data_IF_748771817686
#
_entry.id   IF_748771817686
#
_cell.length_a   1.000
_cell.length_b   1.000
_cell.length_c   1.000
_cell.angle_alpha   90.00
_cell.angle_beta   90.00
_cell.angle_gamma   90.00
#
_symmetry.space_group_name_H-M   'P 1'
#
loop_
_entity.id
_entity.type
_entity.pdbx_description
1 polymer ?
#
# COMPACT_ATOMS: atom_id res chain seq x y z
N UNK A 1 -22.92 21.07 -53.74
CA UNK A 1 -22.74 21.73 -52.02
C UNK A 1 -22.48 20.27 -51.23
N UNK A 2 -21.38 20.17 -50.48
CA UNK A 2 -21.46 18.80 -49.21
C UNK A 2 -20.13 19.21 -48.92
N UNK A 3 -19.37 20.16 -48.16
CA UNK A 3 -18.27 20.48 -47.83
C UNK A 3 -18.40 19.94 -45.84
N UNK A 4 -19.39 19.83 -45.86
CA UNK A 4 -19.46 19.81 -43.95
C UNK A 4 -19.21 18.71 -43.80
N UNK A 5 -19.56 16.92 -44.14
CA UNK A 5 -19.57 16.10 -43.64
C UNK A 5 -18.51 15.98 -43.36
N UNK A 6 -16.82 16.03 -44.39
CA UNK A 6 -16.01 15.16 -44.28
C UNK A 6 -15.19 15.79 -42.80
N UNK A 7 -15.58 17.01 -42.88
CA UNK A 7 -14.97 17.38 -41.42
C UNK A 7 -15.81 17.20 -40.13
N UNK A 8 -16.82 16.84 -40.45
CA UNK A 8 -17.48 16.72 -38.78
C UNK A 8 -16.77 14.86 -38.65
N UNK A 9 -16.55 13.88 -39.26
CA UNK A 9 -16.19 12.59 -39.79
C UNK A 9 -14.87 12.74 -39.10
N UNK A 10 -14.05 13.62 -39.29
CA UNK A 10 -12.70 13.60 -39.01
C UNK A 10 -12.56 14.34 -37.74
N UNK A 11 -13.64 15.26 -37.39
CA UNK A 11 -13.54 15.70 -35.97
C UNK A 11 -13.44 14.27 -34.79
N UNK A 12 -14.81 13.50 -35.44
CA UNK A 12 -15.62 12.57 -34.45
C UNK A 12 -14.11 11.17 -33.87
N UNK A 13 -13.04 11.38 -34.86
CA UNK A 13 -12.26 10.57 -34.59
C UNK A 13 -11.11 10.69 -33.92
N UNK A 14 -10.77 12.24 -33.74
CA UNK A 14 -9.50 12.99 -33.64
C UNK A 14 -10.11 13.03 -31.76
N UNK A 15 -11.35 13.24 -31.39
CA UNK A 15 -11.92 13.48 -30.04
C UNK A 15 -12.26 12.26 -30.02
N UNK A 16 -12.40 10.55 -30.40
CA UNK A 16 -12.22 9.33 -29.84
C UNK A 16 -10.63 9.33 -29.63
N UNK A 17 -9.60 9.64 -30.43
CA UNK A 17 -8.25 9.20 -29.97
C UNK A 17 -7.69 9.47 -28.70
N UNK A 18 -7.91 11.19 -28.60
CA UNK A 18 -8.07 11.98 -27.83
C UNK A 18 -8.46 11.30 -26.14
N UNK A 19 -9.81 11.20 -26.26
CA UNK A 19 -10.48 10.24 -25.21
C UNK A 19 -9.65 8.91 -24.65
N UNK A 20 -9.74 8.11 -25.76
CA UNK A 20 -8.49 6.79 -25.49
C UNK A 20 -7.01 7.12 -24.59
N UNK A 21 -6.62 8.43 -25.03
CA UNK A 21 -5.12 8.73 -24.55
C UNK A 21 -5.66 8.96 -23.12
N UNK A 22 -6.41 10.13 -23.42
CA UNK A 22 -6.66 10.66 -21.80
C UNK A 22 -7.12 9.08 -20.86
N UNK A 23 -7.94 8.40 -20.83
CA UNK A 23 -8.30 7.21 -20.19
C UNK A 23 -7.34 6.40 -20.18
N UNK A 24 -5.96 6.25 -20.37
CA UNK A 24 -5.13 5.70 -20.17
C UNK A 24 -3.73 6.24 -19.10
N UNK A 25 -3.89 7.14 -18.63
CA UNK A 25 -3.35 8.30 -18.16
C UNK A 25 -3.67 7.91 -16.21
N UNK A 26 -5.36 7.93 -16.16
CA UNK A 26 -6.05 7.28 -15.33
C UNK A 26 -5.48 6.70 -14.27
N UNK A 27 -5.38 5.24 -15.52
CA UNK A 27 -5.24 3.56 -13.94
C UNK A 27 -3.37 3.57 -13.74
N UNK A 28 -2.81 4.55 -14.27
CA UNK A 28 -1.17 4.67 -13.93
C UNK A 28 -1.39 5.40 -12.67
N UNK A 29 -1.62 6.24 -12.48
CA UNK A 29 -1.59 7.15 -11.39
C UNK A 29 -2.47 6.34 -10.18
N UNK A 30 -3.65 5.49 -10.42
CA UNK A 30 -3.98 4.63 -9.28
C UNK A 30 -3.44 3.37 -8.86
N UNK A 31 -2.42 2.87 -9.87
CA UNK A 31 -1.86 2.09 -9.46
C UNK A 31 -0.61 2.47 -8.58
N UNK A 32 0.31 3.91 -8.80
CA UNK A 32 0.90 4.39 -8.23
C UNK A 32 0.57 4.48 -6.76
N UNK A 33 -0.34 4.96 -6.48
CA UNK A 33 -1.22 5.01 -5.10
C UNK A 33 -1.39 4.06 -4.86
N UNK A 34 -1.93 3.13 -5.11
CA UNK A 34 -2.05 1.81 -4.46
C UNK A 34 -0.78 1.35 -3.71
N UNK A 35 0.11 0.90 -5.01
CA UNK A 35 0.97 0.49 -4.54
C UNK A 35 1.81 1.43 -2.71
N UNK A 36 1.79 2.85 -3.45
CA UNK A 36 2.58 3.47 -2.31
C UNK A 36 1.63 3.21 -1.01
N UNK A 37 0.64 3.27 -0.67
CA UNK A 37 -0.61 3.12 0.14
C UNK A 37 -0.41 1.46 0.72
N UNK A 38 0.14 0.16 -0.26
CA UNK A 38 0.49 -0.63 0.14
C UNK A 38 1.88 -1.19 1.04
N UNK A 39 2.88 -0.02 0.78
CA UNK A 39 3.99 -0.31 0.69
C UNK A 39 4.42 0.68 2.08
N UNK A 40 3.09 1.82 2.28
CA UNK A 40 3.11 3.06 3.38
C UNK A 40 2.46 2.36 4.80
N UNK A 41 1.70 1.78 4.42
CA UNK A 41 0.86 1.59 5.48
C UNK A 41 0.28 -0.23 5.93
N UNK A 42 0.95 -1.41 4.73
CA UNK A 42 0.87 -2.69 5.01
C UNK A 42 2.22 -3.32 5.60
N UNK A 43 2.54 -2.31 6.32
CA UNK A 43 3.70 -3.01 7.49
C UNK A 43 3.21 -3.01 9.17
N UNK A 44 2.28 -3.39 8.97
CA UNK A 44 1.74 -3.66 10.76
C UNK A 44 0.68 -4.78 10.35
N UNK A 45 1.62 -5.73 10.68
CA UNK A 45 0.66 -7.25 11.17
C UNK A 45 0.41 -7.20 12.82
N UNK A 46 -0.40 -6.37 13.15
CA UNK A 46 -1.04 -6.01 14.27
C UNK A 46 -2.29 -7.80 14.79
N UNK A 47 -1.52 -8.41 14.01
CA UNK A 47 -1.95 -9.70 15.07
C UNK A 47 -2.09 -9.60 16.42
N UNK A 48 -3.25 -9.87 16.22
CA UNK A 48 -3.94 -9.34 17.90
C UNK A 48 -3.99 -10.92 18.12
N UNK A 49 -2.42 -10.70 18.73
CA UNK A 49 -1.74 -12.19 19.67
C UNK A 49 -2.30 -12.12 20.79
N UNK A 50 -2.33 -13.52 21.25
CA UNK A 50 -2.13 -13.60 23.13
C UNK A 50 -0.90 -13.02 22.81
N UNK A 51 -1.00 -12.10 24.29
CA UNK A 51 -0.31 -11.29 25.12
C UNK A 51 0.23 -12.34 26.30
N UNK A 52 1.18 -11.99 26.55
CA UNK A 52 1.73 -12.62 27.97
C UNK A 52 2.67 -11.64 29.11
N UNK A 53 2.81 -12.35 30.20
CA UNK A 53 3.38 -11.45 30.87
C UNK A 53 5.11 -11.94 30.68
N UNK A 54 5.33 -10.55 30.63
CA UNK A 54 7.15 -10.39 30.06
C UNK A 54 7.99 -10.93 31.29
N UNK A 55 8.68 -12.28 31.11
CA UNK A 55 9.79 -12.73 31.78
C UNK A 55 10.41 -11.58 32.04
N UNK A 56 10.63 -11.67 33.66
CA UNK A 56 12.01 -10.17 34.13
C UNK A 56 11.55 -8.83 33.78
N UNK A 57 10.31 -8.67 33.53
CA UNK A 57 9.86 -7.23 33.23
C UNK A 57 8.28 -7.34 34.25
N UNK A 58 7.64 -5.76 34.68
CA UNK A 58 6.53 -5.58 34.59
C UNK A 58 5.53 -5.12 33.70
N UNK A 59 5.54 -6.10 32.72
CA UNK A 59 4.57 -5.48 31.61
C UNK A 59 4.20 -6.40 30.94
N UNK A 60 3.32 -6.43 29.94
CA UNK A 60 2.68 -7.63 28.88
C UNK A 60 3.66 -7.49 27.49
N UNK A 61 3.80 -8.33 27.09
CA UNK A 61 4.30 -8.66 25.36
C UNK A 61 3.76 -9.00 24.62
N UNK A 62 3.73 -9.23 23.26
CA UNK A 62 3.00 -10.03 22.92
C UNK A 62 3.47 -11.81 22.59
N UNK A 63 3.05 -12.53 22.70
CA UNK A 63 4.06 -14.02 23.08
C UNK A 63 4.46 -14.32 21.66
N UNK A 64 3.95 -14.14 20.05
CA UNK A 64 4.79 -14.15 19.26
C UNK A 64 6.09 -13.61 18.80
N UNK A 65 6.08 -11.99 19.77
CA UNK A 65 7.50 -11.66 19.24
C UNK A 65 8.46 -12.41 20.33
N UNK A 66 7.77 -12.91 21.58
CA UNK A 66 9.14 -13.42 22.29
C UNK A 66 9.41 -15.10 21.49
N UNK A 67 8.27 -15.59 21.09
CA UNK A 67 8.64 -17.06 20.68
C UNK A 67 9.48 -17.07 19.23
N UNK A 68 9.19 -15.89 18.57
CA UNK A 68 10.03 -15.51 17.38
C UNK A 68 11.30 -15.27 17.64
N UNK A 69 11.79 -14.60 18.66
CA UNK A 69 12.97 -14.15 19.14
C UNK A 69 13.68 -14.39 20.71
N UNK A 70 13.40 -15.51 21.17
CA UNK A 70 13.81 -15.34 22.91
C UNK A 70 15.14 -14.23 23.34
N UNK A 71 16.07 -15.11 22.33
CA UNK A 71 17.33 -14.55 22.91
C UNK A 71 17.37 -12.99 22.39
N UNK A 72 17.04 -11.92 21.35
CA UNK A 72 16.74 -10.47 21.23
C UNK A 72 16.00 -10.40 22.47
N UNK A 73 14.65 -10.84 23.22
CA UNK A 73 14.42 -10.25 23.91
C UNK A 73 15.08 -10.23 25.42
N UNK A 74 15.90 -11.16 26.19
CA UNK A 74 16.52 -10.97 26.88
C UNK A 74 17.99 -10.08 26.77
N UNK A 75 18.59 -9.81 25.80
CA UNK A 75 19.84 -9.09 25.18
C UNK A 75 18.79 -7.38 25.49
N UNK A 76 17.50 -7.65 24.40
CA UNK A 76 17.31 -5.74 25.61
C UNK A 76 16.86 -6.04 26.63
N UNK A 77 16.45 -6.74 27.20
CA UNK A 77 16.67 -6.65 28.58
C UNK A 77 17.42 -6.14 29.58
N UNK A 78 18.92 -6.56 29.31
CA UNK A 78 19.91 -6.40 29.89
C UNK A 78 20.73 -4.75 29.49
N UNK A 79 19.84 -4.49 27.91
CA UNK A 79 20.04 -3.22 28.03
C UNK A 79 19.76 -2.00 28.79
N UNK A 80 18.68 -2.56 29.10
CA UNK A 80 17.91 -1.54 30.43
C UNK A 80 17.74 -0.81 31.57
N UNK A 81 18.93 -1.98 31.67
CA UNK A 81 19.69 -1.74 33.21
C UNK A 81 20.95 -1.26 33.40
#
# INVERSE_FOLDING_TARGET
>A
MEPATSLSAASETVVSALQWVERKKVPIIAVVVIVLLFRCCGGGNSKSGKTMKAPGRNSRIRRSDFEASPSGYFRNLHKGR
#
